data_IF_713381500827
#
_entry.id   IF_713381500827
#
_cell.length_a   1.000
_cell.length_b   1.000
_cell.length_c   1.000
_cell.angle_alpha   90.00
_cell.angle_beta   90.00
_cell.angle_gamma   90.00
#
_symmetry.space_group_name_H-M   'P 1'
#
loop_
_entity.id
_entity.type
_entity.pdbx_description
1 polymer ?
#
# COMPACT_ATOMS: atom_id res chain seq x y z
N UNK A 1 -15.69 -15.75 -51.23
CA UNK A 1 -15.24 -16.45 -50.00
C UNK A 1 -13.69 -15.61 -49.44
N UNK A 2 -13.98 -14.71 -48.72
CA UNK A 2 -12.94 -13.48 -48.62
C UNK A 2 -12.93 -12.82 -46.85
N UNK A 3 -12.83 -13.60 -46.15
CA UNK A 3 -13.14 -13.49 -45.07
C UNK A 3 -12.11 -13.54 -43.67
N UNK A 4 -11.19 -12.94 -43.69
CA UNK A 4 -9.97 -13.56 -42.89
C UNK A 4 -9.61 -11.91 -42.70
N UNK A 5 -9.43 -11.23 -41.97
CA UNK A 5 -8.85 -10.36 -41.56
C UNK A 5 -9.73 -9.27 -40.34
N UNK A 6 -10.28 -10.38 -39.57
CA UNK A 6 -10.49 -9.78 -38.06
C UNK A 6 -9.99 -10.83 -37.02
N UNK A 7 -9.55 -10.66 -36.39
CA UNK A 7 -8.95 -11.42 -35.56
C UNK A 7 -7.86 -10.92 -34.52
N UNK A 8 -8.34 -9.97 -34.01
CA UNK A 8 -7.84 -10.00 -32.72
C UNK A 8 -6.19 -9.35 -32.56
N UNK A 9 -6.09 -8.27 -32.48
CA UNK A 9 -4.92 -7.65 -31.67
C UNK A 9 -5.58 -7.74 -29.79
N UNK A 10 -5.43 -8.92 -29.76
CA UNK A 10 -5.13 -9.45 -27.91
C UNK A 10 -3.51 -9.32 -27.57
N UNK A 11 -3.52 -8.03 -27.20
CA UNK A 11 -2.12 -7.56 -26.50
C UNK A 11 -2.16 -7.81 -25.32
N UNK A 12 -1.77 -9.51 -25.31
CA UNK A 12 -1.48 -10.26 -24.05
C UNK A 12 -0.41 -9.16 -23.19
N UNK A 13 -0.70 -8.52 -22.27
CA UNK A 13 -0.21 -7.70 -21.52
C UNK A 13 0.90 -8.46 -20.60
N UNK A 14 2.62 -8.42 -21.12
CA UNK A 14 3.24 -9.24 -20.62
C UNK A 14 3.29 -9.29 -19.11
N UNK A 15 3.55 -10.13 -18.28
CA UNK A 15 3.25 -10.43 -16.97
C UNK A 15 4.01 -9.34 -16.38
N UNK A 16 4.72 -9.05 -16.62
CA UNK A 16 5.89 -7.59 -15.78
C UNK A 16 5.05 -6.55 -16.01
N UNK A 17 4.64 -6.43 -17.25
CA UNK A 17 3.85 -5.06 -17.02
C UNK A 17 2.11 -4.85 -16.43
N UNK A 18 1.64 -5.94 -16.61
CA UNK A 18 0.64 -6.67 -15.38
C UNK A 18 1.33 -6.24 -13.81
N UNK A 19 1.84 -6.61 -13.71
CA UNK A 19 2.84 -6.60 -12.22
C UNK A 19 2.95 -5.04 -11.51
N UNK A 20 3.81 -4.08 -12.73
CA UNK A 20 3.86 -2.73 -12.79
C UNK A 20 2.83 -2.03 -12.59
N UNK A 21 1.90 -2.01 -13.15
CA UNK A 21 0.27 -1.60 -13.01
C UNK A 21 0.55 -1.90 -11.68
N UNK A 22 0.19 -3.20 -11.07
CA UNK A 22 -0.64 -3.60 -10.24
C UNK A 22 0.30 -2.93 -8.83
N UNK A 23 1.42 -2.99 -8.73
CA UNK A 23 2.18 -2.49 -7.71
C UNK A 23 2.51 -0.98 -7.71
N UNK A 24 2.27 -0.36 -8.37
CA UNK A 24 2.22 1.15 -9.01
C UNK A 24 0.47 1.87 -8.02
N UNK A 25 -0.76 0.99 -8.57
CA UNK A 25 -1.95 0.93 -7.85
C UNK A 25 -1.96 0.95 -6.44
N UNK A 26 -0.98 -0.05 -5.97
CA UNK A 26 -0.74 -0.91 -5.08
C UNK A 26 -0.28 1.08 -3.30
N UNK A 27 1.15 1.40 -4.71
CA UNK A 27 1.87 2.43 -3.98
C UNK A 27 0.96 3.18 -3.72
N UNK A 28 0.39 3.73 -4.85
CA UNK A 28 -0.75 5.10 -4.53
C UNK A 28 -1.25 5.01 -3.67
N UNK A 29 -1.97 3.92 -3.20
CA UNK A 29 -2.98 3.18 -1.76
C UNK A 29 -2.32 3.76 -1.09
N UNK A 30 -0.62 3.19 -0.65
CA UNK A 30 -0.23 3.29 0.41
C UNK A 30 0.12 4.95 0.25
N UNK A 31 0.51 5.97 -0.64
CA UNK A 31 0.66 7.19 0.01
C UNK A 31 -0.46 7.71 0.32
N UNK A 32 -1.62 7.41 -0.33
CA UNK A 32 -2.91 8.32 0.34
C UNK A 32 -2.95 7.84 1.52
N UNK A 33 -2.59 6.37 1.90
CA UNK A 33 -2.97 6.54 3.60
C UNK A 33 -2.06 7.21 4.34
N UNK A 34 -0.69 7.32 3.78
CA UNK A 34 0.30 8.54 4.22
C UNK A 34 -0.47 9.93 4.54
N UNK A 35 -0.76 10.01 3.36
CA UNK A 35 -1.47 11.72 3.48
C UNK A 35 -2.86 11.52 4.86
N UNK A 36 -3.41 10.86 4.55
CA UNK A 36 -4.41 10.33 5.30
C UNK A 36 -3.98 10.79 7.20
N UNK A 37 -2.85 9.91 7.43
CA UNK A 37 -2.17 9.97 8.55
C UNK A 37 -1.49 11.35 9.22
N UNK A 38 -0.99 11.92 7.77
CA UNK A 38 -0.31 13.38 8.35
C UNK A 38 -1.15 14.27 8.24
N UNK A 39 -2.13 14.43 7.28
CA UNK A 39 -3.50 15.44 7.61
C UNK A 39 -4.08 15.06 9.04
N UNK A 40 -4.37 13.70 9.57
CA UNK A 40 -4.94 13.35 10.54
C UNK A 40 -3.76 14.16 11.95
N UNK A 41 -2.85 14.13 12.06
CA UNK A 41 -1.97 14.45 12.79
C UNK A 41 -1.76 15.94 12.81
N UNK A 42 -1.61 16.43 11.68
CA UNK A 42 -1.76 18.20 11.72
C UNK A 42 -2.75 18.76 12.07
N UNK A 43 -3.88 17.88 11.93
CA UNK A 43 -5.12 18.95 12.91
C UNK A 43 -5.52 18.56 14.36
N UNK A 44 -4.59 17.17 14.61
CA UNK A 44 -4.58 17.23 16.17
C UNK A 44 -3.91 18.17 16.97
N UNK A 45 -2.49 18.60 15.91
CA UNK A 45 -1.47 19.50 16.75
C UNK A 45 -1.99 20.73 16.68
N UNK A 46 -2.74 21.18 16.20
CA UNK A 46 -3.01 22.81 16.56
C UNK A 46 -3.56 23.04 17.77
N UNK A 47 -3.45 24.10 18.06
CA UNK A 47 -3.71 24.63 19.52
C UNK A 47 -5.12 24.56 19.59
N UNK A 48 -6.26 24.58 20.63
CA UNK A 48 -7.75 24.34 20.10
C UNK A 48 -7.96 23.49 19.80
N UNK A 49 -7.24 22.42 19.13
CA UNK A 49 -8.02 21.21 18.59
C UNK A 49 -8.84 20.65 19.22
N UNK A 50 -10.04 20.04 18.70
CA UNK A 50 -10.82 19.10 19.80
C UNK A 50 -10.60 17.44 19.57
N UNK A 51 -9.19 17.51 19.26
CA UNK A 51 -8.94 16.05 19.74
C UNK A 51 -8.83 15.34 20.36
N UNK A 52 -10.00 14.78 20.98
CA UNK A 52 -10.92 13.80 22.10
C UNK A 52 -9.78 12.53 21.66
N UNK A 53 -9.38 12.19 23.26
CA UNK A 53 -8.72 10.55 23.26
C UNK A 53 -9.42 9.56 22.13
N UNK A 54 -10.65 9.10 22.51
CA UNK A 54 -11.83 8.59 21.49
C UNK A 54 -11.23 8.63 20.55
N UNK A 55 -11.56 9.49 20.20
CA UNK A 55 -11.74 10.28 18.37
C UNK A 55 -10.46 9.39 17.97
N UNK A 56 -9.18 10.08 18.25
CA UNK A 56 -7.79 9.78 17.97
C UNK A 56 -7.47 8.35 17.45
N UNK A 57 -7.97 7.73 19.11
CA UNK A 57 -7.55 6.13 18.68
C UNK A 57 -8.66 5.70 17.95
N UNK A 58 -9.74 6.21 17.76
CA UNK A 58 -10.58 5.41 16.63
C UNK A 58 -10.17 5.94 15.39
N UNK A 59 -9.86 7.04 15.26
CA UNK A 59 -9.20 7.23 13.39
C UNK A 59 -7.71 6.28 13.36
N UNK A 60 -6.92 6.46 14.54
CA UNK A 60 -5.28 5.39 14.46
C UNK A 60 -5.93 3.97 14.05
N UNK A 61 -6.95 3.64 14.84
CA UNK A 61 -7.19 2.23 14.54
C UNK A 61 -8.31 2.04 13.40
N UNK A 62 -8.74 2.80 12.92
CA UNK A 62 -8.91 3.06 11.25
C UNK A 62 -7.98 3.06 10.61
N UNK A 63 -6.96 3.61 10.40
CA UNK A 63 -5.73 3.78 9.62
C UNK A 63 -4.68 2.43 9.86
N UNK A 64 -4.57 1.62 11.08
CA UNK A 64 -4.26 0.68 11.00
C UNK A 64 -4.53 -0.67 10.41
N UNK A 65 -6.08 -0.34 10.38
CA UNK A 65 -6.80 -1.80 9.54
C UNK A 65 -6.70 -1.08 8.08
N UNK A 66 -6.88 -0.31 7.60
CA UNK A 66 -5.99 0.13 6.25
C UNK A 66 -5.01 -0.63 6.03
N UNK A 67 -3.90 -0.45 6.84
CA UNK A 67 -2.21 -0.61 6.48
C UNK A 67 -2.35 -1.74 6.45
N UNK A 68 -3.22 -2.69 7.63
CA UNK A 68 -2.86 -4.03 7.54
C UNK A 68 -3.81 -4.79 6.24
N UNK A 69 -4.53 -3.83 5.33
CA UNK A 69 -5.33 -4.46 4.45
C UNK A 69 -4.42 -4.52 3.07
N UNK A 70 -3.55 -3.34 3.08
CA UNK A 70 -2.31 -2.73 1.85
C UNK A 70 -1.30 -3.94 2.11
N UNK A 71 -1.17 -4.66 3.11
CA UNK A 71 -0.15 -5.81 3.65
C UNK A 71 -0.59 -6.64 3.14
N UNK A 72 -1.59 -7.16 3.82
CA UNK A 72 -2.58 -8.55 2.79
C UNK A 72 -2.75 -8.37 0.80
N UNK A 73 -3.34 -7.15 0.62
CA UNK A 73 -2.86 -7.34 -0.85
C UNK A 73 -1.27 -7.16 -1.55
N UNK A 74 -0.65 -7.11 -0.92
CA UNK A 74 0.99 -6.88 -1.09
C UNK A 74 1.37 -8.62 -0.97
N UNK A 75 0.94 -8.87 -0.32
CA UNK A 75 1.00 -10.96 0.16
C UNK A 75 0.07 -11.04 -0.99
N UNK A 76 -0.97 -11.38 -1.66
CA UNK A 76 -1.84 -11.25 -3.02
C UNK A 76 -0.86 -11.15 -3.70
N UNK A 77 -0.76 -10.26 -3.98
CA UNK A 77 0.23 -9.78 -5.59
C UNK A 77 1.63 -10.53 -5.78
N UNK A 78 2.83 -10.69 -4.83
CA UNK A 78 3.67 -11.32 -4.23
C UNK A 78 3.20 -12.92 -4.51
N UNK A 79 2.19 -13.97 -3.96
CA UNK A 79 1.78 -14.87 -4.25
C UNK A 79 1.20 -15.29 -5.81
N UNK A 80 0.68 -14.50 -6.39
CA UNK A 80 -0.05 -14.15 -8.10
C UNK A 80 1.33 -14.30 -8.79
N UNK A 81 2.51 -13.42 -8.59
CA UNK A 81 3.56 -13.27 -9.41
C UNK A 81 4.31 -14.42 -9.48
N UNK A 82 5.16 -14.62 -8.27
CA UNK A 82 5.91 -15.23 -8.07
C UNK A 82 5.34 -16.52 -8.19
N UNK A 83 4.48 -17.41 -8.08
CA UNK A 83 3.42 -18.54 -8.03
C UNK A 83 3.52 -18.96 -9.37
N UNK A 84 3.95 -18.18 -10.56
CA UNK A 84 3.50 -18.07 -12.03
C UNK A 84 4.42 -18.19 -12.94
N UNK A 85 5.59 -17.38 -12.60
CA UNK A 85 6.88 -16.98 -13.27
C UNK A 85 7.67 -18.14 -14.28
N UNK A 86 7.35 -18.09 -15.25
CA UNK A 86 8.43 -19.53 -15.88
C UNK A 86 9.70 -19.04 -16.37
N UNK A 87 9.24 -17.36 -16.37
CA UNK A 87 11.02 -16.31 -16.43
C UNK A 87 11.98 -15.87 -15.59
N UNK A 88 13.05 -16.70 -15.57
CA UNK A 88 13.90 -16.27 -14.41
C UNK A 88 14.46 -14.56 -14.32
N UNK A 89 14.48 -13.98 -15.11
CA UNK A 89 14.78 -12.44 -15.33
C UNK A 89 13.43 -11.80 -14.55
N UNK A 90 12.20 -12.17 -15.10
CA UNK A 90 11.42 -11.77 -14.59
C UNK A 90 10.88 -11.56 -13.03
N UNK A 91 11.32 -12.95 -12.87
CA UNK A 91 11.04 -13.43 -10.86
C UNK A 91 11.96 -12.44 -10.51
N UNK A 92 13.47 -12.43 -10.79
CA UNK A 92 14.27 -11.96 -9.78
C UNK A 92 13.77 -9.91 -10.25
N UNK A 93 13.30 -9.69 -11.07
CA UNK A 93 12.62 -8.26 -11.01
C UNK A 93 11.52 -7.93 -10.10
N UNK A 94 10.58 -8.87 -10.22
CA UNK A 94 9.33 -9.36 -9.36
C UNK A 94 9.70 -9.27 -7.95
N UNK A 95 10.49 -10.10 -7.74
CA UNK A 95 11.31 -10.13 -6.19
C UNK A 95 11.95 -9.31 -5.79
N UNK A 96 12.76 -8.64 -6.52
CA UNK A 96 13.53 -7.13 -5.87
C UNK A 96 12.84 -6.34 -5.62
N UNK A 97 11.91 -5.87 -6.18
CA UNK A 97 10.27 -4.98 -6.13
C UNK A 97 9.67 -5.18 -4.85
N UNK A 98 9.42 -6.72 -4.71
CA UNK A 98 8.69 -6.97 -3.80
C UNK A 98 9.21 -7.12 -2.43
N UNK A 99 11.07 -7.35 -2.06
CA UNK A 99 11.66 -7.13 -1.57
C UNK A 99 11.99 -5.41 -0.61
N UNK A 100 12.35 -4.49 -1.79
CA UNK A 100 12.07 -2.77 -1.89
C UNK A 100 10.62 -2.68 -0.76
N UNK A 101 9.90 -2.95 -1.29
CA UNK A 101 8.42 -2.61 -1.04
C UNK A 101 8.17 -2.94 0.57
N UNK A 102 8.77 -4.33 1.03
CA UNK A 102 8.85 -4.62 2.31
C UNK A 102 9.61 -4.02 3.68
N UNK A 103 10.54 -3.80 2.78
CA UNK A 103 11.10 -2.60 3.42
C UNK A 103 10.50 -1.23 3.86
N UNK A 104 10.01 -0.39 2.83
CA UNK A 104 9.03 0.47 3.12
C UNK A 104 8.11 0.20 4.45
N UNK A 105 7.31 -0.91 3.95
CA UNK A 105 6.50 -1.55 4.87
C UNK A 105 6.62 -1.06 6.55
N UNK A 106 8.80 -1.76 6.52
CA UNK A 106 9.04 -1.78 7.75
C UNK A 106 8.81 -0.83 8.58
N UNK A 107 9.14 0.80 7.66
CA UNK A 107 9.41 2.28 8.15
C UNK A 107 7.48 2.36 8.73
N UNK A 108 6.86 1.87 8.08
CA UNK A 108 5.44 2.10 8.27
C UNK A 108 4.80 1.47 9.56
N UNK A 109 5.71 -0.09 10.00
CA UNK A 109 5.10 -0.58 11.08
C UNK A 109 6.12 -0.04 12.10
N UNK A 110 7.25 0.16 12.00
CA UNK A 110 7.49 1.26 12.69
C UNK A 110 7.30 2.57 13.27
N UNK A 111 6.74 3.64 12.40
CA UNK A 111 5.90 5.01 12.27
C UNK A 111 4.46 4.22 13.21
N UNK A 112 3.80 3.17 12.94
CA UNK A 112 2.42 3.16 13.52
C UNK A 112 2.73 2.25 15.16
N UNK A 113 3.70 2.12 15.68
CA UNK A 113 4.24 1.55 16.88
C UNK A 113 4.93 3.23 17.52
N UNK A 114 5.46 3.47 16.90
CA UNK A 114 5.79 4.70 17.53
C UNK A 114 4.65 5.91 17.79
N UNK A 115 3.57 5.74 16.82
CA UNK A 115 2.86 6.62 16.95
C UNK A 115 1.61 6.36 18.02
N UNK A 116 1.62 4.98 18.00
CA UNK A 116 0.60 4.12 19.32
C UNK A 116 1.11 4.72 20.38
N UNK A 117 2.61 4.19 20.82
CA UNK A 117 3.04 4.81 21.65
C UNK A 117 3.24 6.36 22.21
N UNK A 118 2.74 7.20 21.44
CA UNK A 118 2.80 8.42 21.79
C UNK A 118 1.43 9.27 21.99
N UNK A 119 0.71 8.77 21.31
CA UNK A 119 -0.80 8.82 21.32
C UNK A 119 -1.62 9.70 22.39
N UNK A 120 -1.50 9.46 23.03
CA UNK A 120 -2.07 10.31 24.93
C UNK A 120 -1.44 11.35 24.80
N UNK A 121 0.26 11.70 24.01
CA UNK A 121 0.53 13.35 23.96
C UNK A 121 -0.13 14.14 23.09
N UNK A 122 -1.01 12.97 21.98
CA UNK A 122 -1.25 14.16 20.70
C UNK A 122 -3.11 14.95 21.05
N UNK A 123 -3.31 14.27 22.58
CA UNK A 123 -4.87 14.55 23.21
C UNK A 123 -4.55 15.61 24.10
N UNK A 124 -3.49 15.95 24.92
CA UNK A 124 -3.36 16.51 25.95
C UNK A 124 -2.82 18.25 25.74
N UNK A 125 -3.18 18.15 24.39
CA UNK A 125 -2.48 19.93 23.80
C UNK A 125 -3.89 21.02 24.33
#
# INVERSE_FOLDING_TARGET
MRQQQDNEQQVTATPLKQFNEDINQWALTLEQLGHELYQFVAQCRQPGSQCQQRRVQRKFRSLRHGYTELRARLEALQVHYMGGSSNEEEFWIIESSMQKVKMVLKEYDETFRLINGKIYKMVEQ
#
